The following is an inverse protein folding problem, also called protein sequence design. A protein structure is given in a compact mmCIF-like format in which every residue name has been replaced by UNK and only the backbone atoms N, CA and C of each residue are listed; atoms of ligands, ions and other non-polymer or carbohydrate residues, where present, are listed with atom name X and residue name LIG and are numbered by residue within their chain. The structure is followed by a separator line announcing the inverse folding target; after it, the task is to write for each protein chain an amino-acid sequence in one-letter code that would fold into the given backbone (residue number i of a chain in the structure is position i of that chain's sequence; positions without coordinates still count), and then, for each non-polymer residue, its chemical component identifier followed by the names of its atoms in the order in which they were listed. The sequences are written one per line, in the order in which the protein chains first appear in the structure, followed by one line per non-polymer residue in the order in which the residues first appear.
data_IF_399403429957
#
_entry.id   IF_399403429957
#
_cell.length_a   1.000
_cell.length_b   1.000
_cell.length_c   1.000
_cell.angle_alpha   90.00
_cell.angle_beta   90.00
_cell.angle_gamma   90.00
#
_symmetry.space_group_name_H-M   'P 1'
#
loop_
_entity.id
_entity.type
_entity.pdbx_description
1 polymer ?
#
# COMPACT_ATOMS: atom_id res chain seq x y z
N UNK A 1 -27.95 1.60 10.20
CA UNK A 1 -28.12 1.57 8.73
C UNK A 1 -26.71 0.52 8.56
N UNK A 2 -27.20 -0.69 8.07
CA UNK A 2 -26.21 -1.53 7.59
C UNK A 2 -25.69 -0.96 6.42
N UNK A 3 -24.64 0.05 6.24
CA UNK A 3 -23.49 0.10 5.60
C UNK A 3 -22.69 -0.76 5.68
N UNK A 4 -22.65 -2.01 4.83
CA UNK A 4 -21.92 -3.08 4.36
C UNK A 4 -20.47 -2.37 4.01
N UNK A 5 -19.63 -2.03 4.60
CA UNK A 5 -18.24 -1.98 4.20
C UNK A 5 -18.07 -2.42 2.70
N UNK A 6 -17.84 -1.62 1.64
CA UNK A 6 -17.75 -1.96 0.47
C UNK A 6 -16.43 -2.87 0.59
N UNK A 7 -16.07 -4.03 -0.47
CA UNK A 7 -14.78 -5.07 -0.02
C UNK A 7 -13.66 -4.22 -1.12
N UNK A 8 -12.55 -3.46 -0.74
CA UNK A 8 -11.61 -2.92 -1.24
C UNK A 8 -10.32 -4.29 -1.31
N UNK A 9 -9.71 -4.21 -2.46
CA UNK A 9 -8.47 -4.94 -2.63
C UNK A 9 -7.73 -4.41 -3.04
N UNK A 10 -6.83 -4.49 -2.30
CA UNK A 10 -5.13 -3.69 -3.10
C UNK A 10 -4.37 -5.52 -2.92
N UNK A 11 -3.96 -5.70 -3.91
CA UNK A 11 -2.62 -6.47 -4.56
C UNK A 11 -1.72 -6.13 -4.86
N UNK A 12 -0.67 -6.14 -4.11
CA UNK A 12 0.95 -5.43 -4.54
C UNK A 12 1.23 -7.23 -5.67
N UNK A 13 1.83 -6.31 -7.24
CA UNK A 13 1.85 -7.84 -7.96
C UNK A 13 3.10 -7.29 -8.03
N UNK A 14 3.80 -6.54 -7.56
CA UNK A 14 5.42 -6.47 -8.26
C UNK A 14 6.10 -4.93 -7.14
N UNK A 15 7.51 -5.68 -6.56
CA UNK A 15 8.37 -4.34 -6.02
C UNK A 15 9.59 -4.89 -6.85
N UNK A 16 10.02 -2.98 -7.04
CA UNK A 16 11.39 -3.34 -7.73
C UNK A 16 12.30 -2.14 -7.01
N UNK A 17 13.39 -1.86 -6.51
CA UNK A 17 14.33 -0.56 -5.96
C UNK A 17 14.46 0.02 -7.13
N UNK A 18 13.86 1.11 -7.16
CA UNK A 18 14.87 2.14 -8.14
C UNK A 18 16.08 2.50 -7.68
N UNK A 19 17.05 2.46 -8.63
CA UNK A 19 18.58 2.43 -8.83
C UNK A 19 19.51 3.98 -8.36
N UNK A 20 18.29 4.94 -7.80
CA UNK A 20 18.54 6.11 -7.14
C UNK A 20 17.77 6.48 -5.78
N UNK A 21 18.04 5.85 -4.57
CA UNK A 21 17.16 6.40 -3.42
C UNK A 21 16.94 5.59 -2.59
N UNK A 22 16.04 6.05 -1.84
CA UNK A 22 14.76 4.81 -1.06
C UNK A 22 13.66 4.78 -1.31
N UNK A 23 13.01 5.10 -3.06
CA UNK A 23 12.34 4.82 -3.47
C UNK A 23 12.03 3.16 -3.82
N UNK A 24 11.50 2.84 -4.09
CA UNK A 24 10.87 1.27 -4.52
C UNK A 24 9.61 1.41 -5.30
N UNK A 25 9.21 0.78 -6.72
CA UNK A 25 8.05 1.00 -7.54
C UNK A 25 7.29 -0.18 -6.96
N UNK A 26 6.38 -0.02 -6.74
CA UNK A 26 5.42 -0.45 -6.08
C UNK A 26 4.38 -0.64 -7.53
N UNK A 27 4.29 -2.11 -8.25
CA UNK A 27 3.02 -2.17 -9.22
C UNK A 27 1.93 -2.64 -8.14
N UNK A 28 0.76 -2.30 -8.54
CA UNK A 28 -0.42 -2.85 -7.22
C UNK A 28 -1.40 -2.90 -8.33
N UNK A 29 -2.59 -3.70 -8.32
CA UNK A 29 -3.92 -3.46 -8.06
C UNK A 29 -4.70 -3.10 -7.65
N UNK A 30 -5.57 -2.18 -7.41
CA UNK A 30 -6.19 -1.51 -6.62
C UNK A 30 -7.76 -1.35 -7.34
N UNK A 31 -8.64 -1.88 -6.62
CA UNK A 31 -9.93 -2.90 -6.58
C UNK A 31 -10.64 -2.12 -5.62
N UNK A 32 -11.44 -1.78 -6.23
CA UNK A 32 -12.94 -1.24 -5.51
C UNK A 32 -14.06 -0.41 -6.21
N UNK A 33 -15.10 -0.88 -6.07
CA UNK A 33 -16.33 -0.24 -6.86
C UNK A 33 -16.80 -0.95 -8.13
N UNK A 34 -16.66 -0.01 -8.73
CA UNK A 34 -16.32 -0.03 -10.20
C UNK A 34 -15.12 -0.19 -10.85
N UNK A 35 -13.73 0.35 -10.12
CA UNK A 35 -12.32 0.71 -10.54
C UNK A 35 -11.68 -0.47 -10.02
N UNK A 36 -10.98 -1.07 -11.07
CA UNK A 36 -10.21 -2.17 -10.93
C UNK A 36 -8.73 -1.77 -12.14
N UNK A 37 -7.74 -1.32 -11.23
CA UNK A 37 -6.84 -0.86 -12.41
C UNK A 37 -5.16 -1.26 -11.60
N UNK A 38 -4.32 -1.10 -12.46
CA UNK A 38 -2.74 -1.53 -12.04
C UNK A 38 -1.90 -0.47 -12.35
N UNK A 39 -1.47 0.39 -11.50
CA UNK A 39 -0.14 1.34 -11.31
C UNK A 39 1.13 1.26 -11.10
N UNK A 40 2.01 2.08 -11.47
CA UNK A 40 3.09 1.90 -11.14
C UNK A 40 2.96 3.02 -10.07
N UNK A 41 3.37 2.88 -8.76
CA UNK A 41 3.66 3.42 -7.49
C UNK A 41 5.36 3.74 -7.05
N UNK A 42 6.10 4.85 -7.45
CA UNK A 42 7.52 5.02 -6.37
C UNK A 42 7.26 5.40 -5.10
N UNK A 43 7.01 4.59 -4.39
CA UNK A 43 7.05 4.49 -2.31
C UNK A 43 8.26 4.48 -2.06
N UNK A 44 8.43 5.56 -1.11
CA UNK A 44 9.79 5.68 -0.23
C UNK A 44 9.44 4.19 0.72
N UNK A 45 10.63 3.55 1.02
CA UNK A 45 10.38 2.83 2.01
C UNK A 45 11.48 2.91 2.78
N UNK A 46 11.82 3.60 3.94
CA UNK A 46 12.69 3.57 4.82
C UNK A 46 12.52 2.71 5.94
N UNK A 47 14.17 2.70 6.51
CA UNK A 47 14.59 1.69 7.30
C UNK A 47 14.85 1.96 8.79
N UNK A 48 14.24 1.37 9.85
CA UNK A 48 14.54 1.34 10.74
C UNK A 48 15.46 0.06 11.62
N UNK A 49 16.52 0.38 11.30
CA UNK A 49 17.78 -0.74 11.39
C UNK A 49 17.33 -1.68 10.48
N UNK A 50 17.29 -2.93 10.79
CA UNK A 50 17.22 -3.66 9.37
C UNK A 50 15.11 -4.13 9.20
N UNK A 51 14.75 -3.25 9.89
CA UNK A 51 13.06 -3.27 9.46
C UNK A 51 12.70 -2.44 8.22
N UNK A 52 12.34 -2.77 7.56
CA UNK A 52 11.09 -1.96 6.21
C UNK A 52 10.29 -1.22 6.82
N UNK A 53 10.28 0.11 6.58
CA UNK A 53 9.22 1.01 6.54
C UNK A 53 8.47 1.72 5.57
N UNK A 54 7.31 0.82 5.31
CA UNK A 54 6.82 1.54 3.96
C UNK A 54 6.03 2.94 4.25
N UNK A 55 6.43 4.07 3.69
CA UNK A 55 6.34 5.33 4.28
C UNK A 55 5.72 6.71 3.42
N UNK A 56 4.16 6.30 3.04
CA UNK A 56 3.63 7.21 1.87
C UNK A 56 3.07 8.69 3.11
N UNK A 57 3.48 9.93 2.84
CA UNK A 57 2.88 10.88 3.31
C UNK A 57 2.34 11.64 1.92
N UNK A 58 0.86 11.79 2.21
CA UNK A 58 0.04 12.47 1.08
C UNK A 58 0.12 12.62 -0.23
N UNK A 59 0.64 11.24 -0.33
CA UNK A 59 0.73 10.98 -2.66
C UNK A 59 -0.68 10.86 -3.12
N UNK A 60 -0.46 12.08 -3.80
CA UNK A 60 -2.14 12.78 -4.59
C UNK A 60 -1.64 11.55 -6.06
N UNK A 61 -2.71 10.58 -6.27
CA UNK A 61 -3.21 9.95 -7.35
C UNK A 61 -4.09 11.00 -8.44
N UNK A 62 -3.50 10.77 -9.82
CA UNK A 62 -4.43 11.66 -10.85
C UNK A 62 -5.59 10.63 -10.33
N UNK A 63 -7.01 11.29 -10.00
CA UNK A 63 -7.73 10.71 -10.58
C UNK A 63 -8.45 9.50 -9.09
N UNK A 64 -7.55 9.08 -8.50
CA UNK A 64 -7.78 8.57 -7.53
C UNK A 64 -8.00 9.31 -5.70
N UNK A 65 -7.03 9.99 -6.01
CA UNK A 65 -6.91 11.63 -4.52
C UNK A 65 -6.00 10.64 -3.74
N UNK A 66 -5.69 11.46 -2.78
CA UNK A 66 -4.58 11.41 -1.62
C UNK A 66 -4.59 10.03 -0.80
N UNK A 67 -3.34 9.69 -0.93
CA UNK A 67 -3.25 8.69 0.17
C UNK A 67 -2.38 8.65 1.27
N UNK A 68 -2.43 8.39 2.72
CA UNK A 68 -0.84 8.04 3.62
C UNK A 68 -0.81 6.83 3.79
N UNK A 69 0.06 6.62 4.31
CA UNK A 69 -0.15 5.01 4.73
C UNK A 69 1.75 4.77 5.63
N UNK A 70 1.57 4.20 6.41
CA UNK A 70 2.61 3.74 7.10
C UNK A 70 2.81 2.41 7.79
N UNK A 71 3.47 1.84 7.25
CA UNK A 71 3.18 0.51 7.56
C UNK A 71 4.63 -0.55 7.74
N UNK A 72 4.90 -1.21 8.87
CA UNK A 72 6.05 -1.90 9.43
C UNK A 72 5.96 -3.22 8.60
N UNK A 73 7.12 -3.91 7.92
CA UNK A 73 7.18 -5.11 7.75
C UNK A 73 8.13 -5.69 8.48
N UNK A 74 7.72 -6.71 9.08
CA UNK A 74 8.49 -7.90 10.17
C UNK A 74 8.51 -9.47 9.62
N UNK A 75 9.04 -10.06 9.17
CA UNK A 75 9.09 -11.16 8.37
C UNK A 75 8.22 -11.36 7.57
N UNK A 76 7.09 -12.53 7.75
CA UNK A 76 6.05 -12.69 6.90
C UNK A 76 4.83 -11.48 7.03
N UNK A 77 5.14 -10.46 8.29
CA UNK A 77 3.65 -10.07 8.61
C UNK A 77 3.87 -8.44 8.42
N UNK A 78 2.85 -7.80 8.21
CA UNK A 78 2.46 -6.70 8.42
C UNK A 78 2.19 -5.99 9.17
N UNK A 79 2.11 -4.52 9.67
CA UNK A 79 1.12 -3.87 10.48
C UNK A 79 1.22 -2.21 10.39
N UNK A 80 0.17 -1.15 10.22
CA UNK A 80 0.08 -0.04 9.92
C UNK A 80 -1.11 0.29 10.28
N UNK A 81 -1.39 1.87 9.48
CA UNK A 81 -2.30 3.01 9.19
C UNK A 81 -2.24 3.36 8.15
N UNK A 82 -3.44 3.49 7.47
CA UNK A 82 -3.70 4.07 6.25
C UNK A 82 -4.45 5.12 6.51
N UNK A 83 -4.72 6.23 5.24
CA UNK A 83 -5.49 6.61 5.22
C UNK A 83 -5.54 7.61 3.78
N UNK A 84 -7.11 7.48 3.01
CA UNK A 84 -7.55 8.16 1.92
C UNK A 84 -8.73 9.20 2.24
N UNK A 85 -8.22 10.24 1.90
CA UNK A 85 -9.05 11.65 2.40
C UNK A 85 -9.89 11.76 3.73
N UNK A 86 -11.06 11.55 3.74
CA UNK A 86 -11.34 11.72 5.60
C UNK A 86 -11.39 9.90 6.07
N UNK A 87 -11.43 8.61 4.77
CA UNK A 87 -11.20 7.70 5.88
C UNK A 87 -9.60 7.39 5.90
N UNK A 88 -10.06 6.32 7.22
CA UNK A 88 -8.57 5.54 7.00
C UNK A 88 -8.64 4.70 8.57
N UNK A 89 -7.37 4.01 9.02
CA UNK A 89 -7.76 2.73 9.93
C UNK A 89 -6.30 2.39 10.07
N UNK A 90 -6.60 0.75 10.67
CA UNK A 90 -5.52 0.07 11.07
C UNK A 90 -5.11 -1.03 9.82
N UNK A 91 -4.16 -1.51 9.58
CA UNK A 91 -3.89 -2.70 8.60
C UNK A 91 -2.99 -3.85 9.39
N UNK A 92 -3.13 -4.52 8.91
CA UNK A 92 -1.98 -5.72 9.54
C UNK A 92 -2.37 -7.07 8.89
N UNK A 93 -1.99 -8.13 8.83
CA UNK A 93 -2.08 -9.33 8.31
C UNK A 93 -0.25 -10.06 8.35
N UNK A 94 -0.73 -11.07 7.27
CA UNK A 94 0.38 -12.15 6.88
C UNK A 94 0.67 -11.44 5.35
N UNK A 95 1.78 -11.81 5.10
CA UNK A 95 2.78 -11.93 3.68
C UNK A 95 2.86 -13.26 3.11
N UNK A 96 2.14 -13.26 2.07
CA UNK A 96 1.84 -14.88 1.47
C UNK A 96 2.24 -14.84 0.04
N UNK A 97 3.12 -15.83 -0.69
CA UNK A 97 3.45 -15.52 -2.41
C UNK A 97 1.75 -16.22 -2.66
N UNK A 98 1.38 -15.25 -3.81
CA UNK A 98 0.76 -15.47 -4.63
C UNK A 98 0.45 -16.92 -5.58
N UNK A 99 -0.32 -18.07 -5.00
CA UNK A 99 -0.23 -19.14 -6.22
C UNK A 99 -1.00 -19.31 -7.45
N UNK A 100 -0.23 -19.59 -8.10
CA UNK A 100 0.07 -19.65 -9.84
C UNK A 100 -1.64 -20.14 -10.10
#
# INVERSE_FOLDING_TARGET
GSDTPSKEEYTILKVKKIEQGNLWLFKARVKYGKIDLTLPMPIPVKWAGDTPVISLDNLTIPGLGTFSAHVVIDGKKYAGTWKHGKAGGHMFGVIEKLKE
#
